data_IF_035777181905
#
_entry.id   IF_035777181905
#
_cell.length_a   1.000
_cell.length_b   1.000
_cell.length_c   1.000
_cell.angle_alpha   90.00
_cell.angle_beta   90.00
_cell.angle_gamma   90.00
#
_symmetry.space_group_name_H-M   'P 1'
#
loop_
_entity.id
_entity.type
_entity.pdbx_description
1 polymer ?
#
# COMPACT_ATOMS: atom_id res chain seq x y z
N UNK A 1 14.19 -13.55 5.70
CA UNK A 1 12.35 -12.81 6.20
C UNK A 1 12.90 -11.71 6.82
N UNK A 2 11.56 -10.79 5.93
CA UNK A 2 12.19 -9.59 7.11
C UNK A 2 12.73 -9.18 8.40
N UNK A 3 13.65 -8.28 9.26
CA UNK A 3 14.02 -8.56 10.43
C UNK A 3 13.69 -7.01 10.74
N UNK A 4 13.67 -6.56 11.77
CA UNK A 4 13.61 -5.79 12.68
C UNK A 4 14.45 -5.48 14.10
N UNK A 5 15.40 -4.39 13.96
CA UNK A 5 15.99 -4.17 15.49
C UNK A 5 15.03 -2.70 16.16
N UNK A 6 14.92 -3.23 17.09
CA UNK A 6 14.39 -2.03 18.68
C UNK A 6 16.02 -1.51 19.17
N UNK A 7 15.68 -0.45 19.06
CA UNK A 7 16.89 0.29 19.63
C UNK A 7 15.95 1.21 20.87
N UNK A 8 15.73 0.74 22.39
CA UNK A 8 15.53 1.47 23.38
C UNK A 8 16.58 2.59 23.83
N UNK A 9 16.24 4.28 24.08
CA UNK A 9 17.51 4.35 24.67
C UNK A 9 16.48 6.12 25.22
N UNK A 10 17.47 6.54 26.09
CA UNK A 10 16.70 7.93 27.18
C UNK A 10 17.95 8.91 26.38
N UNK A 11 17.18 10.17 26.40
CA UNK A 11 18.10 11.18 26.17
C UNK A 11 17.46 12.88 26.89
N UNK A 12 18.38 13.46 27.09
CA UNK A 12 17.78 14.89 27.00
C UNK A 12 18.11 15.80 26.15
N UNK A 13 18.75 15.56 24.88
CA UNK A 13 19.83 15.88 23.94
C UNK A 13 19.17 15.22 22.85
N UNK A 14 18.00 15.29 22.18
CA UNK A 14 17.31 14.23 21.27
C UNK A 14 17.33 14.92 19.45
N UNK A 15 17.48 16.30 20.08
CA UNK A 15 17.77 17.25 18.95
C UNK A 15 19.59 17.28 18.06
N UNK A 16 19.64 16.97 18.94
CA UNK A 16 21.46 15.87 18.64
C UNK A 16 22.03 15.41 18.17
N UNK A 17 21.09 13.83 18.26
CA UNK A 17 20.71 12.87 18.04
C UNK A 17 19.92 13.12 16.41
N UNK A 18 18.68 13.31 16.60
CA UNK A 18 18.48 13.52 15.30
C UNK A 18 19.07 14.24 14.05
N UNK A 19 20.20 15.18 14.61
CA UNK A 19 21.16 15.98 13.98
C UNK A 19 22.31 14.85 13.26
N UNK A 20 22.72 14.04 14.43
CA UNK A 20 23.42 12.91 14.25
C UNK A 20 22.68 11.69 13.01
N UNK A 21 21.24 11.46 13.10
CA UNK A 21 21.10 10.55 12.66
C UNK A 21 20.60 10.90 10.35
N UNK A 22 20.98 12.21 10.71
CA UNK A 22 20.46 12.99 9.33
C UNK A 22 22.09 12.91 8.72
N UNK A 23 22.93 13.02 9.65
CA UNK A 23 24.43 12.76 8.91
C UNK A 23 24.89 11.27 8.62
N UNK A 24 24.32 10.34 9.30
CA UNK A 24 24.48 8.95 8.77
C UNK A 24 23.85 9.06 7.80
N UNK A 25 22.10 8.97 7.76
CA UNK A 25 21.97 8.92 6.44
C UNK A 25 21.99 9.47 5.06
N UNK A 26 23.32 10.28 5.53
CA UNK A 26 24.05 10.76 3.99
C UNK A 26 25.50 10.40 3.89
N UNK A 27 25.64 9.79 4.78
CA UNK A 27 27.35 9.41 5.06
C UNK A 27 26.88 7.78 4.37
N UNK A 28 25.64 7.37 4.80
CA UNK A 28 25.79 5.71 4.12
C UNK A 28 24.82 5.77 3.21
N UNK A 29 24.54 6.51 2.35
CA UNK A 29 23.77 6.76 1.14
C UNK A 29 24.74 5.68 -0.32
N UNK A 30 23.83 4.86 -0.39
CA UNK A 30 24.32 3.81 -1.18
C UNK A 30 24.65 2.46 -0.96
N UNK A 31 24.95 2.50 0.19
CA UNK A 31 25.72 1.27 1.18
C UNK A 31 24.43 0.64 2.40
N UNK A 32 23.36 1.83 2.73
CA UNK A 32 22.78 1.06 4.00
C UNK A 32 21.60 0.41 3.42
N UNK A 33 21.05 -0.41 3.90
CA UNK A 33 20.27 -2.02 3.68
C UNK A 33 19.01 -1.52 4.30
N UNK A 34 18.88 -0.91 5.04
CA UNK A 34 17.99 -0.35 6.16
C UNK A 34 16.77 0.97 4.85
N UNK A 35 15.52 -0.07 5.13
CA UNK A 35 14.51 0.06 4.17
C UNK A 35 13.66 0.81 4.72
N UNK A 36 13.27 0.79 5.65
CA UNK A 36 12.43 1.74 6.64
C UNK A 36 12.63 1.87 8.12
N UNK A 37 12.61 3.15 8.84
CA UNK A 37 12.62 3.62 10.12
C UNK A 37 11.52 4.21 11.14
N UNK A 38 11.20 3.94 11.81
CA UNK A 38 10.08 4.63 13.03
C UNK A 38 11.06 4.86 13.66
N UNK A 39 10.85 5.88 14.75
CA UNK A 39 10.99 6.89 16.00
C UNK A 39 9.69 7.24 16.76
N UNK A 40 9.77 6.62 18.09
CA UNK A 40 8.83 7.27 18.79
C UNK A 40 9.46 8.05 20.03
N UNK A 41 9.11 9.02 20.29
CA UNK A 41 8.94 9.38 22.16
C UNK A 41 7.60 9.15 22.85
N UNK A 42 8.27 8.40 23.87
CA UNK A 42 7.25 7.86 24.77
C UNK A 42 6.71 9.31 25.61
N UNK A 43 5.45 9.04 25.23
CA UNK A 43 4.27 10.31 26.34
C UNK A 43 4.09 9.93 27.79
N UNK A 44 4.53 9.08 28.27
CA UNK A 44 4.73 8.44 29.54
C UNK A 44 6.22 9.52 30.36
N UNK A 45 7.39 9.50 29.57
CA UNK A 45 8.35 9.95 29.68
C UNK A 45 9.23 10.43 28.71
N UNK A 46 9.13 11.99 28.81
CA UNK A 46 9.59 12.54 27.65
C UNK A 46 10.79 12.72 27.51
N UNK A 47 12.26 11.63 28.10
CA UNK A 47 13.62 11.70 27.99
C UNK A 47 13.41 10.35 26.86
N UNK A 48 12.73 9.18 27.04
CA UNK A 48 12.58 7.65 26.40
C UNK A 48 11.98 8.18 25.00
N UNK A 49 12.81 7.33 24.06
CA UNK A 49 12.81 7.02 22.68
C UNK A 49 12.92 5.88 22.32
N UNK A 50 11.95 4.80 21.34
CA UNK A 50 12.10 4.04 20.75
C UNK A 50 12.24 4.45 19.44
N UNK A 51 13.54 3.49 18.69
CA UNK A 51 13.29 3.33 17.15
C UNK A 51 12.89 1.88 17.01
N UNK A 52 12.26 1.82 15.76
CA UNK A 52 12.32 0.59 15.18
C UNK A 52 13.00 0.65 13.61
N UNK A 53 13.87 -0.02 13.04
CA UNK A 53 14.53 -0.20 11.81
C UNK A 53 14.40 -1.68 11.28
N UNK A 54 13.97 -1.49 9.87
CA UNK A 54 13.06 -2.47 9.56
C UNK A 54 14.45 -3.01 8.23
N UNK A 55 15.21 -4.48 7.69
CA UNK A 55 16.04 -4.89 6.98
C UNK A 55 15.15 -6.16 6.27
N UNK A 56 15.68 -6.22 4.89
CA UNK A 56 15.66 -6.95 4.33
C UNK A 56 15.46 -8.72 4.53
N UNK A 57 16.73 -8.87 5.68
CA UNK A 57 17.36 -9.89 6.38
C UNK A 57 17.81 -9.56 7.25
N UNK A 58 18.22 -10.47 8.61
CA UNK A 58 19.44 -10.06 9.66
C UNK A 58 20.65 -10.18 9.13
N UNK A 59 20.69 -10.76 7.79
CA UNK A 59 22.23 -11.04 7.47
C UNK A 59 22.35 -9.23 6.61
N UNK A 60 21.50 -8.84 6.09
CA UNK A 60 21.53 -7.22 5.54
C UNK A 60 21.60 -6.31 7.17
N UNK A 61 20.96 -6.33 8.06
CA UNK A 61 21.36 -5.82 9.30
C UNK A 61 22.68 -5.80 9.79
N UNK A 62 22.96 -6.76 10.16
CA UNK A 62 24.58 -6.87 10.13
C UNK A 62 25.94 -6.65 9.78
N UNK A 63 25.30 -6.53 7.95
CA UNK A 63 25.85 -5.60 7.19
C UNK A 63 25.78 -4.34 7.36
N UNK A 64 24.95 -4.02 7.69
CA UNK A 64 24.56 -2.43 7.88
C UNK A 64 25.02 -1.77 9.17
N UNK A 65 25.25 -2.64 9.92
CA UNK A 65 25.84 -2.56 11.40
C UNK A 65 27.37 -2.61 11.46
N UNK A 66 27.75 -3.36 10.60
CA UNK A 66 29.42 -3.69 10.54
C UNK A 66 29.67 -2.49 9.69
N UNK A 67 29.40 -1.34 9.30
CA UNK A 67 29.46 -0.33 8.26
C UNK A 67 30.80 0.60 9.41
N UNK A 68 31.59 0.58 9.25
CA UNK A 68 33.01 1.85 9.80
C UNK A 68 31.73 3.04 10.54
N UNK A 69 31.39 3.78 9.26
CA UNK A 69 30.22 4.89 9.71
C UNK A 69 28.97 4.51 10.32
N UNK A 70 28.55 3.43 10.38
CA UNK A 70 26.86 3.29 11.12
C UNK A 70 28.41 2.72 12.88
N UNK A 71 29.00 2.10 12.65
CA UNK A 71 29.96 1.84 14.22
C UNK A 71 30.28 3.02 15.00
N UNK A 72 31.20 4.31 14.00
CA UNK A 72 30.93 5.53 14.73
C UNK A 72 29.92 6.51 15.32
N UNK A 73 28.98 6.08 14.33
CA UNK A 73 27.65 6.90 14.71
C UNK A 73 27.04 6.48 16.09
N UNK A 74 27.37 5.25 16.55
CA UNK A 74 26.65 4.26 17.51
C UNK A 74 27.57 5.00 18.42
N UNK A 75 28.88 5.05 18.54
CA UNK A 75 29.83 5.66 19.20
C UNK A 75 29.15 7.45 19.88
N UNK A 76 28.76 7.81 19.11
CA UNK A 76 28.30 9.42 19.27
C UNK A 76 27.14 9.14 19.89
N UNK A 77 26.15 8.45 19.23
CA UNK A 77 24.79 8.14 19.54
C UNK A 77 24.85 7.57 21.37
N UNK A 78 25.92 6.71 21.96
CA UNK A 78 25.37 6.50 23.46
C UNK A 78 26.16 7.77 24.09
N UNK A 79 27.17 8.34 23.44
CA UNK A 79 27.13 9.62 24.25
C UNK A 79 25.98 10.57 24.37
N UNK A 80 25.30 10.73 23.66
CA UNK A 80 24.19 11.19 23.50
C UNK A 80 23.31 10.60 24.36
N UNK A 81 22.97 9.40 24.88
CA UNK A 81 22.25 8.94 25.88
C UNK A 81 22.21 9.25 27.17
N UNK A 82 21.07 9.40 28.36
CA UNK A 82 21.83 8.94 29.77
C UNK A 82 21.71 8.18 30.29
N UNK A 83 22.46 7.17 29.40
CA UNK A 83 22.60 5.56 29.91
C UNK A 83 23.15 4.47 28.36
N UNK A 84 23.31 3.58 28.46
CA UNK A 84 23.39 2.58 27.36
C UNK A 84 22.14 2.10 26.66
N UNK A 85 22.00 2.34 25.45
CA UNK A 85 20.94 1.83 24.71
C UNK A 85 20.78 0.08 24.68
N UNK A 86 19.71 0.11 24.35
CA UNK A 86 19.65 -1.60 24.71
C UNK A 86 18.96 -1.82 23.07
N UNK A 87 19.37 -2.85 22.41
CA UNK A 87 18.96 -3.31 21.18
C UNK A 87 18.26 -4.86 21.14
N UNK A 88 16.79 -4.67 20.45
CA UNK A 88 15.99 -6.05 20.24
C UNK A 88 16.00 -6.19 19.17
N UNK A 89 16.94 -7.75 18.77
CA UNK A 89 16.50 -8.18 16.84
C UNK A 89 15.37 -9.07 17.14
N UNK A 90 14.78 -8.84 16.22
CA UNK A 90 13.24 -9.72 15.89
C UNK A 90 13.49 -10.10 14.29
N UNK A 91 12.54 -11.33 14.48
CA UNK A 91 12.28 -11.82 13.35
C UNK A 91 11.34 -11.10 12.96
N UNK A 92 10.17 -10.53 12.19
CA UNK A 92 8.93 -10.51 11.84
C UNK A 92 8.05 -11.40 11.26
N UNK A 93 7.56 -11.66 11.97
CA UNK A 93 6.45 -12.66 11.98
C UNK A 93 5.07 -12.53 11.19
N UNK A 94 4.85 -11.40 11.43
CA UNK A 94 3.50 -10.61 11.20
C UNK A 94 3.93 -9.33 10.43
N UNK A 95 2.92 -8.67 9.74
CA UNK A 95 3.11 -7.40 9.12
C UNK A 95 2.07 -7.27 8.26
N UNK A 96 0.57 -6.44 9.08
CA UNK A 96 -0.66 -6.23 8.76
C UNK A 96 -0.80 -5.10 7.96
N UNK A 97 -1.28 -5.01 6.58
CA UNK A 97 -1.65 -3.92 5.79
C UNK A 97 -2.76 -3.77 5.31
N UNK A 98 -3.61 -3.04 6.84
CA UNK A 98 -5.29 -3.99 6.45
C UNK A 98 -5.77 -2.53 6.07
N UNK A 99 -5.75 -1.83 5.06
CA UNK A 99 -5.95 -1.40 4.04
C UNK A 99 -5.88 -2.00 3.06
N UNK A 100 -4.72 -2.44 2.70
CA UNK A 100 -4.42 -3.25 1.61
C UNK A 100 -5.09 -4.35 1.22
N UNK A 101 -5.24 -5.24 2.63
CA UNK A 101 -6.01 -5.98 3.22
C UNK A 101 -7.22 -6.06 1.89
N UNK A 102 -8.22 -5.20 2.73
CA UNK A 102 -9.03 -4.35 2.81
C UNK A 102 -9.92 -4.12 1.08
N UNK A 103 -9.09 -3.22 0.47
CA UNK A 103 -9.06 -3.09 -0.94
C UNK A 103 -8.88 -5.12 -1.98
N UNK A 104 -8.28 -6.02 -1.33
CA UNK A 104 -8.17 -6.83 -2.14
C UNK A 104 -9.32 -7.16 -2.25
N UNK A 105 -10.29 -7.37 -1.13
CA UNK A 105 -11.77 -7.66 -0.70
C UNK A 105 -12.59 -7.09 -2.39
N UNK A 106 -12.31 -6.07 -2.33
CA UNK A 106 -13.23 -5.69 -3.34
C UNK A 106 -13.20 -6.08 -4.56
N UNK A 107 -11.31 -6.20 -4.86
CA UNK A 107 -11.09 -7.49 -6.47
C UNK A 107 -11.58 -8.67 -6.39
N UNK A 108 -11.43 -9.44 -5.33
CA UNK A 108 -11.56 -10.75 -4.96
C UNK A 108 -13.54 -11.37 -4.68
N UNK A 109 -14.02 -10.51 -3.83
CA UNK A 109 -14.95 -11.09 -3.40
C UNK A 109 -16.04 -9.98 -3.79
N UNK A 110 -15.92 -8.85 -4.11
CA UNK A 110 -17.08 -7.90 -4.83
C UNK A 110 -16.76 -7.94 -6.47
N UNK A 111 -16.07 -7.46 -7.41
CA UNK A 111 -15.92 -7.54 -8.50
C UNK A 111 -15.71 -9.03 -8.91
N UNK A 112 -14.45 -10.10 -8.52
CA UNK A 112 -14.61 -11.24 -9.15
C UNK A 112 -15.86 -11.82 -8.55
N UNK A 113 -15.80 -11.89 -7.23
CA UNK A 113 -16.67 -13.21 -7.11
C UNK A 113 -18.12 -12.83 -7.00
N UNK A 114 -19.00 -10.97 -7.18
CA UNK A 114 -19.94 -11.04 -7.10
C UNK A 114 -20.62 -11.08 -5.75
N UNK A 115 -19.79 -10.73 -4.84
CA UNK A 115 -20.59 -10.65 -3.37
C UNK A 115 -21.09 -9.21 -3.21
N UNK A 116 -21.59 -8.65 -3.73
CA UNK A 116 -22.46 -7.24 -3.22
C UNK A 116 -22.94 -6.96 -2.09
N UNK A 117 -22.94 -7.71 -1.11
CA UNK A 117 -23.24 -7.62 0.08
C UNK A 117 -22.02 -7.22 1.24
N UNK A 118 -20.89 -7.27 0.79
CA UNK A 118 -19.57 -7.24 0.95
C UNK A 118 -19.69 -5.20 1.15
N UNK A 119 -20.11 -4.40 -0.26
CA UNK A 119 -19.91 -3.55 -0.58
C UNK A 119 -19.98 -2.32 0.62
N UNK A 120 -20.71 -2.27 1.33
CA UNK A 120 -21.01 -1.91 2.54
C UNK A 120 -19.99 -1.92 3.91
N UNK A 121 -19.65 -3.10 3.81
CA UNK A 121 -18.18 -2.91 4.73
C UNK A 121 -16.66 -2.52 4.14
N UNK A 122 -17.00 -2.48 2.85
CA UNK A 122 -15.59 -2.31 1.99
C UNK A 122 -15.53 -0.37 2.17
N UNK A 123 -16.78 -0.16 1.46
CA UNK A 123 -16.43 1.13 0.86
C UNK A 123 -17.61 2.15 1.72
N UNK A 124 -17.32 3.21 1.83
CA UNK A 124 -17.94 4.64 2.74
C UNK A 124 -19.34 4.78 1.83
N UNK A 125 -20.53 4.92 2.48
CA UNK A 125 -21.56 5.44 2.12
C UNK A 125 -21.66 6.29 0.94
N UNK A 126 -20.69 7.70 1.11
CA UNK A 126 -20.51 8.71 0.70
C UNK A 126 -18.99 8.55 -0.60
N UNK A 127 -18.98 7.28 -1.15
CA UNK A 127 -17.88 7.01 -1.84
C UNK A 127 -17.69 7.94 -2.88
N UNK A 128 -16.60 8.71 -3.39
CA UNK A 128 -16.06 8.62 -4.52
C UNK A 128 -15.39 8.52 -5.50
N UNK A 129 -16.31 8.28 -7.21
CA UNK A 129 -15.62 7.34 -7.57
C UNK A 129 -14.80 8.34 -8.99
N UNK A 130 -13.42 8.09 -9.56
CA UNK A 130 -12.90 8.89 -10.27
C UNK A 130 -12.35 8.09 -11.22
N UNK A 131 -13.36 7.73 -12.04
CA UNK A 131 -13.23 6.91 -12.95
C UNK A 131 -12.96 7.74 -14.30
N UNK A 132 -11.94 7.20 -15.07
CA UNK A 132 -11.22 7.76 -16.58
C UNK A 132 -12.00 8.15 -17.60
N UNK A 133 -13.01 7.31 -17.20
CA UNK A 133 -14.46 7.35 -18.53
C UNK A 133 -15.50 8.40 -18.10
N UNK A 134 -15.39 9.32 -17.06
CA UNK A 134 -16.72 9.67 -16.55
C UNK A 134 -16.10 11.24 -16.64
N UNK A 135 -16.72 11.83 -17.59
CA UNK A 135 -16.49 13.49 -17.41
C UNK A 135 -16.21 14.13 -16.57
N UNK A 136 -17.08 14.18 -15.10
CA UNK A 136 -17.20 14.62 -13.97
C UNK A 136 -16.75 12.96 -12.85
N UNK A 137 -16.34 13.89 -11.81
CA UNK A 137 -15.87 13.14 -10.15
C UNK A 137 -16.82 13.24 -9.87
N UNK A 138 -17.53 11.76 -9.31
CA UNK A 138 -19.35 12.01 -8.96
C UNK A 138 -18.86 10.77 -7.26
N UNK A 139 -20.25 11.83 -6.33
CA UNK A 139 -19.72 11.01 -5.05
C UNK A 139 -21.26 10.39 -5.56
N UNK A 140 -20.63 8.73 -5.59
CA UNK A 140 -21.85 7.67 -6.40
C UNK A 140 -22.70 6.90 -4.81
N UNK A 141 -21.56 6.68 -4.21
CA UNK A 141 -21.85 5.72 -2.85
C UNK A 141 -21.85 4.85 -2.85
N UNK A 142 -22.29 3.78 -2.11
CA UNK A 142 -22.47 1.96 -2.59
C UNK A 142 -23.28 1.78 -3.35
N UNK A 143 -24.16 2.70 -3.60
CA UNK A 143 -25.32 1.71 -4.59
C UNK A 143 -24.74 2.48 -6.06
N UNK A 144 -23.39 2.95 -6.00
CA UNK A 144 -22.93 3.39 -7.53
C UNK A 144 -22.18 2.60 -7.43
N UNK A 145 -21.34 1.70 -6.64
CA UNK A 145 -21.04 0.69 -6.69
C UNK A 145 -21.20 -0.52 -6.96
N UNK A 146 -22.27 -0.86 -6.84
CA UNK A 146 -23.52 -1.84 -6.99
C UNK A 146 -23.53 -2.07 -8.12
N UNK A 147 -24.48 -1.05 -8.50
CA UNK A 147 -24.39 -0.87 -10.22
C UNK A 147 -23.25 -0.67 -11.29
N UNK A 148 -22.00 -0.66 -10.88
CA UNK A 148 -20.88 -0.79 -11.78
C UNK A 148 -20.45 -2.13 -11.73
N UNK A 149 -20.66 -2.61 -10.37
CA UNK A 149 -20.07 -4.14 -10.79
C UNK A 149 -20.94 -5.03 -11.37
N UNK A 150 -22.11 -5.05 -10.79
CA UNK A 150 -23.10 -5.87 -11.45
C UNK A 150 -23.62 -5.34 -13.15
N UNK A 151 -23.38 -3.99 -13.78
CA UNK A 151 -22.74 -3.72 -15.03
C UNK A 151 -21.89 -5.15 -16.07
N UNK A 152 -20.81 -4.74 -14.99
CA UNK A 152 -19.67 -5.17 -15.57
C UNK A 152 -19.52 -6.79 -15.46
N UNK A 153 -19.99 -7.47 -14.52
CA UNK A 153 -20.21 -9.14 -14.46
C UNK A 153 -21.52 -9.13 -15.29
N UNK A 154 -22.53 -8.47 -15.65
CA UNK A 154 -23.65 -8.82 -16.38
C UNK A 154 -22.79 -8.88 -18.31
N UNK A 155 -21.87 -8.13 -18.18
CA UNK A 155 -21.38 -7.94 -19.66
C UNK A 155 -19.83 -9.14 -20.11
N UNK A 156 -18.99 -9.31 -18.57
CA UNK A 156 -18.07 -10.04 -18.65
C UNK A 156 -18.17 -11.04 -17.60
N UNK A 157 -17.58 -12.36 -18.01
CA UNK A 157 -16.80 -12.61 -16.99
C UNK A 157 -15.62 -13.04 -17.06
N UNK A 158 -15.13 -12.53 -15.73
CA UNK A 158 -14.28 -11.80 -15.53
C UNK A 158 -13.17 -12.19 -14.13
N UNK A 159 -12.13 -12.19 -13.93
CA UNK A 159 -11.14 -11.76 -13.00
C UNK A 159 -10.30 -10.91 -12.57
N UNK A 160 -9.69 -10.60 -11.92
CA UNK A 160 -8.58 -9.63 -11.84
C UNK A 160 -7.50 -10.28 -10.98
N UNK A 161 -5.98 -10.35 -11.80
CA UNK A 161 -4.67 -10.50 -11.08
C UNK A 161 -4.03 -9.35 -10.43
N UNK A 162 -3.99 -8.87 -9.65
CA UNK A 162 -3.32 -8.17 -8.71
C UNK A 162 -1.56 -8.27 -8.81
N UNK A 163 -1.13 -8.12 -9.89
CA UNK A 163 0.52 -7.60 -9.83
C UNK A 163 1.20 -7.06 -8.86
N UNK A 164 0.67 -6.20 -8.15
CA UNK A 164 1.42 -5.54 -7.20
C UNK A 164 0.44 -4.48 -6.62
N UNK A 165 0.61 -4.69 -4.95
CA UNK A 165 -0.06 -3.74 -4.59
C UNK A 165 0.92 -3.12 -3.33
N UNK A 166 0.91 -1.42 -3.33
CA UNK A 166 1.28 -0.49 -2.07
C UNK A 166 0.47 0.09 -1.12
N UNK A 167 0.37 0.25 -0.05
CA UNK A 167 0.05 0.64 1.24
C UNK A 167 0.95 1.99 1.84
N UNK A 168 1.03 2.88 1.86
CA UNK A 168 1.15 4.33 2.64
C UNK A 168 0.23 5.02 2.99
N UNK A 169 0.25 5.08 4.27
CA UNK A 169 -0.99 5.85 5.31
C UNK A 169 -2.03 5.49 4.73
N UNK A 170 -3.38 6.14 4.19
CA UNK A 170 -4.18 5.77 4.44
C UNK A 170 -4.68 5.73 2.31
N UNK A 171 -3.23 5.96 1.69
CA UNK A 171 -3.97 5.60 0.22
C UNK A 171 -3.18 4.12 -0.03
N UNK A 172 -4.16 3.28 -1.53
CA UNK A 172 -3.63 2.12 -1.65
C UNK A 172 -3.77 1.90 -2.90
N UNK A 173 -2.42 1.48 -3.61
CA UNK A 173 -2.62 1.82 -4.98
C UNK A 173 -2.24 0.07 -5.56
N UNK A 174 -3.16 -0.18 -6.44
CA UNK A 174 -3.40 -1.55 -6.97
C UNK A 174 -2.93 -1.66 -8.37
N UNK A 175 -1.95 -2.52 -8.92
CA UNK A 175 -1.51 -2.48 -10.11
C UNK A 175 -2.28 -4.00 -10.59
N UNK A 176 -3.12 -4.14 -11.68
CA UNK A 176 -4.39 -5.41 -12.08
C UNK A 176 -4.31 -5.53 -13.35
N UNK A 177 -4.06 -6.81 -13.75
CA UNK A 177 -5.01 -7.11 -14.72
C UNK A 177 -5.96 -7.81 -14.61
N UNK A 178 -6.83 -7.48 -15.32
CA UNK A 178 -8.63 -7.74 -15.64
C UNK A 178 -8.12 -8.94 -16.63
N UNK A 179 -8.69 -10.26 -16.68
CA UNK A 179 -8.76 -10.85 -18.05
C UNK A 179 -10.01 -11.59 -17.84
N UNK A 180 -10.94 -11.98 -18.67
CA UNK A 180 -12.26 -12.32 -18.94
C UNK A 180 -13.09 -12.45 -20.36
N UNK A 181 -14.25 -12.75 -20.37
CA UNK A 181 -15.12 -13.21 -21.62
C UNK A 181 -16.23 -12.38 -21.90
N UNK A 182 -15.89 -11.75 -22.71
CA UNK A 182 -17.46 -10.53 -23.09
C UNK A 182 -18.46 -11.66 -23.98
N UNK A 183 -19.55 -11.95 -22.69
CA UNK A 183 -20.47 -12.82 -22.91
C UNK A 183 -21.62 -11.88 -22.56
N UNK A 184 -21.93 -10.36 -22.43
CA UNK A 184 -23.37 -10.12 -22.59
C UNK A 184 -23.30 -8.38 -23.61
N UNK A 185 -24.22 -7.70 -23.17
CA UNK A 185 -23.92 -6.53 -24.22
C UNK A 185 -22.96 -5.41 -23.49
N UNK A 186 -22.28 -4.72 -23.58
CA UNK A 186 -21.15 -3.61 -23.37
C UNK A 186 -21.59 -2.79 -24.08
N UNK A 187 -21.96 -1.35 -23.32
CA UNK A 187 -22.09 -0.64 -24.47
C UNK A 187 -22.80 0.39 -25.81
N UNK A 188 -23.37 -1.11 -25.89
CA UNK A 188 -24.31 -0.98 -27.20
C UNK A 188 -23.61 -2.30 -27.69
N UNK A 189 -22.40 -3.15 -27.83
CA UNK A 189 -21.64 -4.25 -28.53
C UNK A 189 -22.12 -5.02 -27.75
N UNK A 190 -23.15 -5.89 -28.29
CA UNK A 190 -23.43 -7.14 -28.50
C UNK A 190 -22.51 -8.55 -27.93
N UNK A 191 -23.07 -9.23 -27.03
CA UNK A 191 -21.91 -10.35 -26.61
C UNK A 191 -21.02 -10.78 -27.82
N UNK A 192 -19.68 -11.22 -28.13
CA UNK A 192 -18.73 -11.08 -28.72
C UNK A 192 -18.02 -12.36 -28.56
N UNK A 193 -18.32 -13.01 -27.50
CA UNK A 193 -17.89 -14.59 -27.11
C UNK A 193 -16.11 -14.59 -26.98
N UNK A 194 -15.54 -13.21 -27.61
CA UNK A 194 -14.42 -13.21 -27.09
C UNK A 194 -13.52 -13.45 -25.85
N UNK A 195 -12.03 -13.84 -25.31
CA UNK A 195 -11.39 -13.33 -24.76
C UNK A 195 -11.01 -11.92 -24.44
N UNK A 196 -11.15 -11.22 -23.81
CA UNK A 196 -10.38 -9.91 -23.58
C UNK A 196 -10.11 -9.65 -22.47
N UNK A 197 -8.91 -8.77 -22.59
CA UNK A 197 -8.07 -8.23 -21.01
C UNK A 197 -8.00 -6.74 -20.88
N UNK A 198 -7.26 -6.13 -20.14
CA UNK A 198 -6.73 -5.23 -20.10
C UNK A 198 -6.07 -5.04 -18.61
N UNK A 199 -5.16 -4.05 -18.49
CA UNK A 199 -4.70 -3.86 -17.60
C UNK A 199 -5.04 -2.33 -17.10
N UNK A 200 -4.73 -2.20 -15.89
CA UNK A 200 -5.00 -0.67 -15.23
C UNK A 200 -4.17 -0.63 -13.33
N UNK A 201 -4.25 0.42 -13.33
CA UNK A 201 -3.73 0.74 -11.92
C UNK A 201 -5.18 1.60 -10.97
N UNK A 202 -5.72 1.02 -9.53
CA UNK A 202 -6.31 1.85 -8.88
C UNK A 202 -5.32 2.51 -7.93
N UNK A 203 -6.09 3.58 -6.98
CA UNK A 203 -5.78 4.45 -6.36
C UNK A 203 -7.06 4.59 -5.54
N UNK A 204 -7.15 3.84 -4.31
CA UNK A 204 -7.56 4.06 -3.07
C UNK A 204 -7.56 4.52 -2.04
N UNK A 205 -8.41 5.90 -1.35
CA UNK A 205 -7.98 6.19 -0.09
C UNK A 205 -8.99 5.98 0.94
N UNK A 206 -8.29 5.68 2.20
CA UNK A 206 -9.14 4.96 3.11
C UNK A 206 -9.10 5.95 4.22
N UNK A 207 -10.52 5.73 4.88
CA UNK A 207 -11.05 6.84 6.00
C UNK A 207 -11.88 5.88 6.85
N UNK A 208 -11.67 5.83 7.71
CA UNK A 208 -12.23 4.66 9.29
C UNK A 208 -12.32 3.41 8.55
N UNK A 209 -11.69 2.90 8.16
CA UNK A 209 -11.27 1.49 7.81
C UNK A 209 -12.27 1.42 6.57
N UNK A 210 -12.46 2.03 5.55
CA UNK A 210 -13.24 2.27 4.45
C UNK A 210 -12.68 2.63 3.22
N UNK A 211 -13.01 2.19 2.19
CA UNK A 211 -12.21 3.07 0.51
C UNK A 211 -13.40 4.31 0.32
N UNK A 212 -12.93 5.37 1.00
CA UNK A 212 -13.57 7.04 1.07
C UNK A 212 -13.55 7.37 -0.81
N UNK A 213 -12.51 7.13 -1.29
CA UNK A 213 -12.17 7.86 -3.05
C UNK A 213 -10.95 6.32 -3.52
N UNK A 214 -12.01 6.34 -4.78
CA UNK A 214 -11.33 5.44 -5.48
C UNK A 214 -10.72 6.15 -7.18
N UNK A 215 -9.54 5.94 -7.46
CA UNK A 215 -8.91 6.82 -8.45
C UNK A 215 -9.04 5.90 -9.62
N UNK A 216 -9.34 5.69 -10.60
CA UNK A 216 -9.17 4.36 -11.86
C UNK A 216 -8.96 4.78 -12.78
N UNK A 217 -7.42 4.31 -13.24
CA UNK A 217 -6.76 4.49 -14.54
C UNK A 217 -6.64 2.99 -15.47
N UNK A 218 -7.01 2.57 -16.36
CA UNK A 218 -6.86 1.65 -17.18
C UNK A 218 -7.35 1.70 -18.48
N UNK A 219 -6.67 0.39 -19.40
CA UNK A 219 -6.50 0.24 -20.71
C UNK A 219 -7.94 -0.04 -21.54
N UNK A 220 -8.65 1.43 -21.42
CA UNK A 220 -10.10 1.35 -22.02
C UNK A 220 -10.15 1.01 -23.27
N UNK A 221 -8.70 1.46 -23.83
CA UNK A 221 -9.24 1.31 -25.47
C UNK A 221 -8.69 0.41 -26.39
N UNK A 222 -7.52 -0.44 -25.01
CA UNK A 222 -7.28 -1.46 -25.57
C UNK A 222 -8.38 -2.83 -25.77
N UNK A 223 -9.49 -2.65 -24.56
CA UNK A 223 -10.66 -3.00 -24.32
C UNK A 223 -11.48 -3.21 -25.58
N UNK A 224 -11.60 -1.89 -26.19
CA UNK A 224 -12.54 -1.38 -27.10
C UNK A 224 -11.99 -2.24 -28.57
N UNK A 225 -11.01 -1.96 -28.41
CA UNK A 225 -10.38 -2.49 -30.01
C UNK A 225 -10.67 -4.65 -29.93
N UNK A 226 -10.12 -4.47 -28.72
CA UNK A 226 -11.00 -6.38 -28.71
C UNK A 226 -12.35 -6.60 -29.01
N UNK A 227 -13.09 -5.72 -28.30
CA UNK A 227 -14.57 -5.49 -28.57
C UNK A 227 -15.20 -5.59 -30.05
N UNK A 228 -13.88 -4.87 -31.19
CA UNK A 228 -14.09 -4.22 -32.60
C UNK A 228 -14.85 -3.34 -32.39
N UNK A 229 -15.07 -2.12 -31.52
CA UNK A 229 -15.57 -0.93 -32.14
C UNK A 229 -14.20 0.13 -31.89
N UNK A 230 -13.55 0.27 -31.98
CA UNK A 230 -12.63 0.71 -32.42
C UNK A 230 -11.69 0.28 -33.18
N UNK A 231 -10.43 0.61 -34.63
CA UNK A 231 -9.99 0.59 -35.39
C UNK A 231 -8.52 0.62 -34.72
#
# INVERSE_FOLDING_TARGET
>A
MTFAQVIDFKTGRYSDLDQLMDRWVEQTKGKRTASHSLIGKDRADGSHFVEIIEFPSYEEAMANSNLPETNRIFEEMVALCDGMPTFTDLDVVRNDQLNASTARRFFHEIATGGNLDAIDEVFAADYADHDIMKEQDTVVGSDGIRSDVTRWRSAFDFAFELDRQICEGDDVVTLWTLNGTHTGDFMGIPATGKQVGMTGTTIFRFKNDKIQEGWWHYDAMKLMKQLGAAG
#
